data_IF_148520498959
#
_entry.id   IF_148520498959
#
_cell.length_a   1.000
_cell.length_b   1.000
_cell.length_c   1.000
_cell.angle_alpha   90.00
_cell.angle_beta   90.00
_cell.angle_gamma   90.00
#
_symmetry.space_group_name_H-M   'P 1'
#
loop_
_entity.id
_entity.type
_entity.pdbx_description
1 polymer ?
#
# COMPACT_ATOMS: atom_id res chain seq x y z
N UNK A 1 11.93 -45.63 -1.40
CA UNK A 1 12.60 -45.53 -2.63
C UNK A 1 12.28 -44.29 -3.13
N UNK A 2 13.29 -43.72 -3.80
CA UNK A 2 13.19 -42.54 -4.79
C UNK A 2 13.33 -43.00 -5.85
N UNK A 3 12.34 -42.88 -6.99
CA UNK A 3 12.17 -42.80 -8.08
C UNK A 3 12.33 -41.29 -8.59
N UNK A 4 13.08 -41.52 -9.96
CA UNK A 4 12.98 -39.94 -11.00
C UNK A 4 12.61 -40.07 -11.99
N UNK A 5 12.35 -39.32 -13.09
CA UNK A 5 12.53 -38.76 -14.32
C UNK A 5 12.66 -37.22 -14.66
N UNK A 6 13.05 -37.06 -16.29
CA UNK A 6 13.25 -35.91 -16.41
C UNK A 6 12.32 -35.69 -17.35
N UNK A 7 11.31 -34.72 -17.77
CA UNK A 7 10.60 -33.72 -18.83
C UNK A 7 11.73 -32.94 -19.41
N UNK A 8 11.94 -33.45 -21.17
CA UNK A 8 12.88 -32.37 -21.23
C UNK A 8 12.10 -31.32 -22.13
N UNK A 9 12.84 -29.96 -22.04
CA UNK A 9 12.29 -28.80 -22.92
C UNK A 9 10.88 -28.25 -22.55
N UNK A 10 10.86 -28.36 -21.51
CA UNK A 10 9.64 -27.62 -20.88
C UNK A 10 9.68 -26.78 -19.46
N UNK A 11 9.22 -25.34 -19.97
CA UNK A 11 9.96 -24.31 -19.02
C UNK A 11 8.50 -24.35 -18.61
N UNK A 12 8.20 -24.38 -16.86
CA UNK A 12 7.80 -23.53 -16.53
C UNK A 12 7.92 -22.95 -15.15
N UNK A 13 6.83 -21.61 -14.72
CA UNK A 13 7.29 -20.93 -13.54
C UNK A 13 6.95 -21.90 -11.94
N UNK A 14 8.30 -21.41 -11.31
CA UNK A 14 8.18 -22.25 -9.94
C UNK A 14 6.52 -22.64 -9.23
N UNK A 15 5.96 -21.41 -9.20
CA UNK A 15 4.77 -21.34 -8.53
C UNK A 15 3.55 -22.55 -9.16
N UNK A 16 3.84 -23.05 -10.75
CA UNK A 16 3.08 -23.58 -11.57
C UNK A 16 3.63 -25.25 -11.04
N UNK A 17 4.47 -25.02 -10.93
CA UNK A 17 5.77 -26.27 -10.52
C UNK A 17 5.34 -26.94 -9.06
N UNK A 18 5.50 -25.91 -8.03
CA UNK A 18 5.00 -26.10 -6.39
C UNK A 18 3.30 -26.50 -6.55
N UNK A 19 2.41 -25.97 -7.00
CA UNK A 19 0.97 -26.47 -7.18
C UNK A 19 1.23 -28.03 -7.68
N UNK A 20 1.53 -28.62 -8.93
CA UNK A 20 1.87 -29.40 -9.56
C UNK A 20 2.42 -30.34 -8.48
N UNK A 21 3.60 -29.91 -7.88
CA UNK A 21 4.32 -30.86 -6.80
C UNK A 21 3.20 -31.48 -5.77
N UNK A 22 2.44 -30.33 -5.19
CA UNK A 22 1.84 -30.66 -3.83
C UNK A 22 0.45 -31.31 -4.69
N UNK A 23 0.06 -31.26 -5.96
CA UNK A 23 -1.19 -32.23 -6.41
C UNK A 23 -0.66 -33.23 -6.33
N UNK A 24 0.59 -33.64 -6.84
CA UNK A 24 1.01 -34.86 -7.43
C UNK A 24 1.60 -35.79 -6.03
N UNK A 25 1.54 -35.04 -4.87
CA UNK A 25 1.90 -35.48 -3.36
C UNK A 25 0.38 -36.27 -2.89
N UNK A 26 -0.51 -35.44 -2.78
CA UNK A 26 -1.83 -36.04 -3.05
C UNK A 26 -2.24 -37.92 -3.74
N UNK A 27 -1.26 -38.19 -4.50
CA UNK A 27 -1.79 -39.77 -5.06
C UNK A 27 -1.26 -40.56 -4.03
N UNK A 28 -2.45 -41.49 -4.35
CA UNK A 28 -2.47 -43.20 -3.53
C UNK A 28 -0.82 -43.88 -4.18
N UNK A 29 -0.64 -44.16 -2.79
CA UNK A 29 1.02 -44.86 -2.59
C UNK A 29 1.93 -43.90 -3.03
N UNK A 30 2.18 -42.86 -2.86
CA UNK A 30 3.16 -41.84 -2.73
C UNK A 30 3.24 -40.84 -1.48
N UNK A 31 4.44 -40.76 -0.68
CA UNK A 31 4.59 -40.35 0.76
C UNK A 31 4.74 -38.86 -0.07
N UNK A 32 5.49 -38.38 -1.12
CA UNK A 32 6.09 -36.87 -1.71
C UNK A 32 6.29 -36.97 -2.96
N UNK A 33 5.91 -35.83 -3.41
CA UNK A 33 6.78 -35.98 -5.05
C UNK A 33 7.30 -33.89 -4.84
N UNK A 34 8.71 -34.23 -5.79
CA UNK A 34 9.08 -32.92 -5.84
C UNK A 34 9.06 -32.66 -7.23
N UNK A 35 8.72 -31.86 -7.82
CA UNK A 35 8.61 -31.19 -9.13
C UNK A 35 9.80 -30.08 -9.33
N UNK A 36 10.78 -29.77 -9.87
CA UNK A 36 11.26 -28.27 -9.63
C UNK A 36 12.06 -28.50 -11.36
N UNK A 37 12.39 -26.80 -12.12
CA UNK A 37 13.31 -26.77 -12.99
C UNK A 37 14.79 -27.60 -12.93
N UNK A 38 15.31 -27.78 -13.68
CA UNK A 38 16.45 -28.84 -13.79
C UNK A 38 17.90 -27.53 -13.08
N UNK A 39 17.61 -26.20 -12.84
CA UNK A 39 18.82 -25.30 -11.87
C UNK A 39 19.48 -25.65 -11.14
N UNK A 40 21.02 -25.18 -11.36
CA UNK A 40 21.88 -25.96 -10.28
C UNK A 40 21.40 -25.36 -8.53
N UNK A 41 20.55 -24.02 -8.80
CA UNK A 41 19.93 -23.97 -7.11
C UNK A 41 18.94 -25.24 -6.74
N UNK A 42 18.09 -25.28 -7.67
CA UNK A 42 16.92 -26.77 -7.13
C UNK A 42 17.56 -27.52 -7.53
N UNK A 43 18.93 -28.18 -7.75
CA UNK A 43 19.22 -29.45 -7.82
C UNK A 43 19.67 -29.64 -6.22
N UNK A 44 20.41 -28.12 -5.83
CA UNK A 44 21.42 -28.43 -4.52
C UNK A 44 19.97 -28.54 -3.75
N UNK A 45 18.58 -27.79 -3.70
CA UNK A 45 17.74 -28.06 -2.73
C UNK A 45 17.30 -29.03 -2.89
N UNK A 46 17.36 -30.14 -3.70
CA UNK A 46 16.60 -31.93 -4.21
C UNK A 46 17.56 -32.50 -3.44
N UNK A 47 18.98 -32.46 -3.60
CA UNK A 47 20.18 -32.99 -2.76
C UNK A 47 19.95 -32.42 -0.68
N UNK A 48 19.58 -31.63 -0.63
CA UNK A 48 19.45 -31.55 0.75
C UNK A 48 17.82 -31.69 1.40
N UNK A 49 17.33 -31.49 0.61
CA UNK A 49 15.68 -31.85 0.97
C UNK A 49 15.81 -33.59 0.40
N UNK A 50 16.54 -34.68 0.87
CA UNK A 50 16.48 -36.06 0.28
C UNK A 50 15.76 -36.39 -1.06
N UNK A 51 15.47 -36.26 -1.81
CA UNK A 51 14.94 -36.00 -3.06
C UNK A 51 15.91 -36.31 -4.03
N UNK A 52 16.96 -36.41 -4.29
CA UNK A 52 17.88 -36.56 -5.47
C UNK A 52 18.02 -38.09 -5.69
N UNK A 53 18.43 -37.81 -7.20
CA UNK A 53 18.61 -38.89 -8.00
C UNK A 53 19.45 -38.85 -9.01
N UNK A 54 20.33 -39.16 -9.53
CA UNK A 54 21.78 -39.18 -10.10
C UNK A 54 21.05 -39.12 -11.64
N UNK A 55 19.88 -39.71 -12.31
CA UNK A 55 19.21 -38.80 -13.50
C UNK A 55 19.48 -37.24 -13.81
N UNK A 56 18.89 -36.52 -12.54
CA UNK A 56 19.02 -35.32 -12.92
C UNK A 56 20.23 -34.86 -12.65
N UNK A 57 21.71 -35.15 -12.89
CA UNK A 57 22.48 -34.47 -13.70
C UNK A 57 22.81 -34.24 -15.13
N UNK A 58 22.11 -35.11 -15.52
CA UNK A 58 21.49 -34.65 -17.39
C UNK A 58 20.21 -33.37 -17.45
N UNK A 59 19.76 -33.17 -16.66
CA UNK A 59 18.38 -32.26 -16.50
C UNK A 59 19.42 -30.85 -17.05
N UNK A 60 18.91 -29.66 -18.05
CA UNK A 60 19.36 -28.45 -17.75
C UNK A 60 18.25 -27.30 -17.37
N UNK A 61 18.66 -26.24 -17.22
CA UNK A 61 17.50 -25.27 -16.50
C UNK A 61 16.13 -24.93 -17.66
N UNK A 62 16.31 -25.92 -18.61
CA UNK A 62 15.06 -25.69 -20.00
C UNK A 62 13.92 -27.17 -18.96
N UNK A 63 14.28 -27.84 -18.45
CA UNK A 63 14.32 -29.13 -18.21
C UNK A 63 13.44 -29.22 -16.88
N UNK A 64 12.12 -30.24 -16.37
CA UNK A 64 11.61 -30.59 -15.01
C UNK A 64 12.05 -31.97 -14.87
N UNK A 65 12.74 -31.47 -13.55
CA UNK A 65 13.28 -32.70 -12.57
C UNK A 65 11.92 -32.99 -11.81
N UNK A 66 11.87 -34.51 -11.91
CA UNK A 66 10.77 -34.89 -11.19
C UNK A 66 11.07 -36.34 -9.64
N UNK A 67 11.19 -35.69 -8.48
CA UNK A 67 11.41 -37.19 -7.71
C UNK A 67 10.15 -37.18 -7.14
N UNK A 68 9.95 -38.64 -6.98
CA UNK A 68 8.73 -39.33 -6.09
C UNK A 68 9.53 -40.51 -4.97
N UNK A 69 9.26 -39.82 -3.80
CA UNK A 69 9.43 -40.68 -2.52
C UNK A 69 8.20 -41.91 -2.70
N UNK A 70 7.84 -42.80 -2.21
CA UNK A 70 7.23 -43.84 -1.97
C UNK A 70 7.56 -45.18 -1.05
N UNK A 71 6.81 -45.99 -0.11
CA UNK A 71 7.42 -46.88 0.34
C UNK A 71 6.97 -48.14 -0.19
N UNK A 72 5.71 -47.90 -1.19
CA UNK A 72 4.87 -49.00 -1.60
C UNK A 72 6.04 -49.60 -3.04
N UNK A 73 6.04 -50.94 -2.86
CA UNK A 73 6.95 -52.09 -4.15
C UNK A 73 5.69 -52.02 -5.14
N UNK A 74 5.52 -51.01 -5.88
CA UNK A 74 4.55 -51.06 -7.02
C UNK A 74 5.98 -50.16 -7.96
N UNK A 75 5.38 -50.92 -9.05
CA UNK A 75 6.75 -50.17 -10.26
C UNK A 75 5.54 -49.31 -11.47
N UNK A 76 4.32 -49.24 -10.85
CA UNK A 76 3.39 -48.90 -12.05
C UNK A 76 3.46 -46.96 -11.54
N UNK A 77 3.87 -46.82 -10.28
CA UNK A 77 3.54 -45.33 -9.31
C UNK A 77 4.58 -44.60 -10.29
N UNK A 78 5.15 -44.55 -10.95
CA UNK A 78 6.32 -43.59 -11.82
C UNK A 78 5.63 -43.35 -13.31
N UNK A 79 4.61 -44.69 -13.48
CA UNK A 79 3.54 -43.91 -15.05
C UNK A 79 2.56 -43.35 -14.52
N UNK A 80 1.81 -43.69 -13.33
CA UNK A 80 0.67 -42.90 -12.84
C UNK A 80 0.99 -41.53 -12.90
N UNK A 81 2.04 -41.46 -12.40
CA UNK A 81 2.68 -39.59 -12.09
C UNK A 81 3.04 -39.11 -13.32
N UNK A 82 3.65 -39.51 -14.14
CA UNK A 82 4.22 -39.45 -15.71
C UNK A 82 2.99 -38.64 -16.16
N UNK A 83 1.74 -39.79 -16.07
CA UNK A 83 0.48 -39.03 -16.68
C UNK A 83 -0.41 -37.96 -16.02
N UNK A 84 -0.24 -37.92 -14.80
CA UNK A 84 -0.54 -37.13 -13.93
C UNK A 84 -0.14 -35.83 -14.58
N UNK A 85 1.43 -35.84 -14.12
CA UNK A 85 2.13 -34.47 -14.98
C UNK A 85 1.58 -34.00 -16.29
N UNK A 86 1.58 -34.81 -17.20
CA UNK A 86 1.54 -34.70 -18.46
C UNK A 86 -0.11 -33.89 -18.54
N UNK A 87 -1.21 -34.19 -17.51
CA UNK A 87 -2.47 -34.11 -17.64
C UNK A 87 -2.16 -32.70 -16.96
N UNK A 88 -1.30 -32.62 -15.56
CA UNK A 88 -1.78 -31.26 -15.10
C UNK A 88 -0.78 -30.16 -15.79
N UNK A 89 0.36 -30.42 -16.93
CA UNK A 89 0.88 -29.56 -17.98
C UNK A 89 -0.03 -29.31 -19.03
N UNK A 90 -0.61 -30.02 -19.62
CA UNK A 90 -1.99 -29.93 -20.30
C UNK A 90 -3.17 -29.27 -19.96
N UNK A 91 -3.92 -29.24 -18.89
CA UNK A 91 -4.44 -27.97 -17.97
C UNK A 91 -4.05 -27.03 -17.97
N UNK A 92 -2.39 -26.73 -17.28
CA UNK A 92 -2.30 -25.55 -17.44
C UNK A 92 -2.15 -24.71 -19.12
N UNK A 93 -1.84 -25.13 -19.83
CA UNK A 93 -1.73 -25.03 -21.42
C UNK A 93 -3.27 -24.51 -22.00
N UNK A 94 -4.21 -25.65 -21.61
CA UNK A 94 -5.55 -25.63 -21.97
C UNK A 94 -6.45 -24.19 -20.97
N UNK A 95 -6.53 -24.36 -19.81
CA UNK A 95 -6.52 -23.31 -18.77
C UNK A 95 -6.49 -21.61 -19.17
N UNK A 96 -5.79 -21.59 -20.38
CA UNK A 96 -5.70 -20.48 -21.33
C UNK A 96 -7.18 -20.35 -22.05
N UNK A 97 -7.92 -21.13 -22.44
CA UNK A 97 -8.78 -20.97 -23.54
C UNK A 97 -9.99 -20.27 -23.34
N UNK A 98 -10.27 -19.20 -22.17
CA UNK A 98 -11.24 -18.45 -21.78
C UNK A 98 -11.14 -17.04 -22.00
N UNK A 99 -9.68 -16.47 -22.89
CA UNK A 99 -8.92 -15.57 -22.25
C UNK A 99 -8.86 -14.89 -23.78
N UNK A 100 -9.03 -13.22 -23.86
CA UNK A 100 -8.65 -13.28 -25.27
C UNK A 100 -7.22 -13.38 -25.80
N UNK A 101 -6.65 -13.95 -26.81
CA UNK A 101 -5.42 -14.42 -27.07
C UNK A 101 -4.35 -13.34 -26.69
N UNK A 102 -3.59 -13.20 -25.87
CA UNK A 102 -2.13 -12.26 -25.58
C UNK A 102 -1.33 -12.27 -27.02
N UNK A 103 -1.02 -11.54 -27.27
CA UNK A 103 0.32 -10.97 -28.40
C UNK A 103 1.30 -11.57 -27.71
N UNK A 104 2.11 -12.36 -28.16
CA UNK A 104 3.26 -12.62 -27.68
C UNK A 104 4.63 -12.14 -28.52
N UNK A 105 5.69 -11.54 -28.61
CA UNK A 105 6.91 -11.51 -29.29
C UNK A 105 8.00 -11.98 -28.96
N UNK A 106 8.80 -11.67 -29.60
CA UNK A 106 10.27 -12.54 -28.57
C UNK A 106 11.52 -11.73 -29.11
N UNK A 107 10.94 -10.30 -29.63
CA UNK A 107 12.05 -9.31 -30.26
C UNK A 107 11.48 -7.91 -29.27
N UNK A 108 12.30 -6.94 -29.03
CA UNK A 108 11.85 -5.46 -28.46
C UNK A 108 11.44 -4.80 -29.43
N UNK A 109 11.97 -4.84 -31.14
CA UNK A 109 11.37 -4.25 -32.25
C UNK A 109 9.92 -4.78 -32.05
N UNK A 110 9.74 -5.93 -32.22
CA UNK A 110 8.13 -6.46 -32.67
C UNK A 110 7.43 -6.23 -31.78
N UNK A 111 7.87 -5.78 -30.18
CA UNK A 111 6.87 -5.20 -28.79
C UNK A 111 6.23 -3.75 -29.51
N UNK A 112 7.31 -3.03 -29.24
CA UNK A 112 7.23 -1.62 -29.40
C UNK A 112 6.69 -1.35 -31.20
N UNK A 113 6.67 -2.31 -31.97
CA UNK A 113 5.79 -2.10 -33.25
C UNK A 113 4.11 -2.37 -32.72
N UNK A 114 3.94 -3.34 -32.07
CA UNK A 114 2.75 -4.16 -31.26
C UNK A 114 1.86 -3.48 -30.58
N UNK A 115 2.72 -2.76 -30.09
CA UNK A 115 2.69 -1.10 -28.55
C UNK A 115 3.01 -0.38 -28.98
N UNK A 116 3.38 0.60 -30.03
CA UNK A 116 3.90 1.96 -29.60
C UNK A 116 3.77 2.98 -28.70
N UNK A 117 2.77 2.87 -28.30
CA UNK A 117 2.56 3.77 -26.62
C UNK A 117 3.09 2.82 -25.43
N UNK A 118 3.63 1.92 -25.54
CA UNK A 118 4.02 1.11 -24.67
C UNK A 118 4.31 2.22 -23.16
N UNK A 119 4.46 2.17 -22.24
CA UNK A 119 4.55 3.08 -21.11
C UNK A 119 5.66 2.84 -19.87
N UNK A 120 5.36 1.46 -19.92
CA UNK A 120 5.89 0.60 -18.84
C UNK A 120 6.56 -0.85 -19.37
N UNK A 121 7.42 -1.42 -18.95
CA UNK A 121 8.18 -2.73 -18.93
C UNK A 121 8.19 -3.19 -18.03
N UNK A 122 7.17 -4.52 -17.91
CA UNK A 122 7.39 -5.35 -16.63
C UNK A 122 8.25 -6.38 -16.45
N UNK A 123 9.72 -6.68 -15.83
CA UNK A 123 10.79 -7.39 -15.91
C UNK A 123 10.54 -8.72 -15.06
N UNK A 124 10.21 -9.51 -15.12
CA UNK A 124 10.20 -11.15 -14.50
C UNK A 124 10.48 -12.35 -14.73
N UNK A 125 11.62 -12.34 -15.50
CA UNK A 125 12.96 -13.01 -15.87
C UNK A 125 13.72 -13.59 -14.46
N UNK A 126 14.98 -14.47 -14.77
CA UNK A 126 16.15 -14.50 -13.80
C UNK A 126 16.69 -13.19 -13.71
N UNK A 127 17.18 -13.36 -12.18
CA UNK A 127 17.88 -12.47 -11.44
C UNK A 127 19.16 -11.30 -12.24
N UNK A 128 19.95 -12.18 -12.84
CA UNK A 128 20.73 -12.51 -13.59
C UNK A 128 20.97 -11.65 -14.96
N UNK A 129 19.37 -11.75 -15.37
CA UNK A 129 19.36 -10.73 -16.47
C UNK A 129 18.40 -9.79 -16.74
N UNK A 130 17.89 -9.62 -15.45
CA UNK A 130 17.15 -8.62 -15.25
C UNK A 130 17.66 -7.34 -15.30
N UNK A 131 18.81 -6.89 -14.69
CA UNK A 131 19.44 -5.96 -14.88
C UNK A 131 19.35 -4.89 -16.42
N UNK A 132 20.01 -6.31 -17.77
CA UNK A 132 20.10 -5.73 -18.51
C UNK A 132 19.22 -5.41 -19.37
N UNK A 133 18.05 -5.89 -20.05
CA UNK A 133 16.75 -6.20 -20.00
C UNK A 133 16.01 -4.55 -19.64
N UNK A 134 16.27 -4.21 -18.20
CA UNK A 134 15.77 -3.46 -17.65
C UNK A 134 16.38 -2.00 -18.33
N UNK A 135 17.52 -1.83 -18.20
CA UNK A 135 18.47 -0.96 -19.16
C UNK A 135 17.92 -0.90 -21.01
N UNK A 136 17.76 -1.46 -21.54
CA UNK A 136 16.96 -1.74 -22.64
C UNK A 136 15.83 -1.92 -22.73
N UNK A 137 14.94 -1.38 -21.96
CA UNK A 137 13.90 -0.48 -21.62
C UNK A 137 13.90 0.59 -21.41
N UNK A 138 14.72 1.15 -20.56
CA UNK A 138 14.79 3.00 -20.23
C UNK A 138 15.72 3.56 -21.37
N UNK A 139 16.42 2.35 -22.65
CA UNK A 139 16.51 3.16 -23.72
C UNK A 139 15.93 3.39 -24.44
N UNK A 140 14.87 2.67 -24.30
CA UNK A 140 13.47 2.78 -24.94
C UNK A 140 12.68 3.85 -24.57
N UNK A 141 13.24 4.76 -23.56
CA UNK A 141 11.85 5.48 -22.59
C UNK A 141 10.72 4.72 -21.86
N UNK A 142 10.67 3.76 -21.93
CA UNK A 142 10.03 3.25 -21.24
C UNK A 142 9.92 3.19 -19.30
N UNK A 143 9.16 2.96 -18.56
CA UNK A 143 9.35 3.19 -17.18
C UNK A 143 9.23 1.51 -17.29
N UNK A 144 10.34 1.25 -15.74
CA UNK A 144 10.68 -0.30 -15.83
C UNK A 144 9.72 -0.28 -14.40
N UNK A 145 8.84 -1.86 -14.06
CA UNK A 145 8.87 -2.78 -12.61
C UNK A 145 9.75 -3.90 -13.06
N UNK A 146 10.54 -3.61 -12.31
CA UNK A 146 11.33 -5.10 -11.74
C UNK A 146 10.59 -6.15 -10.93
N UNK A 147 10.48 -6.67 -11.78
CA UNK A 147 9.46 -7.86 -10.83
C UNK A 147 10.50 -9.14 -9.53
N UNK A 148 11.31 -9.04 -10.79
CA UNK A 148 12.72 -10.41 -10.63
C UNK A 148 13.35 -9.70 -9.53
N UNK A 149 13.88 -11.03 -8.44
CA UNK A 149 15.06 -11.03 -7.45
C UNK A 149 16.31 -10.93 -7.92
N UNK A 150 17.27 -11.12 -7.27
CA UNK A 150 18.98 -11.50 -7.05
C UNK A 150 19.37 -10.58 -8.44
N UNK A 151 18.73 -9.06 -8.16
CA UNK A 151 19.40 -8.09 -8.75
C UNK A 151 20.36 -7.79 -7.97
N UNK A 152 21.72 -7.32 -8.60
CA UNK A 152 22.72 -6.85 -7.38
C UNK A 152 22.15 -5.25 -7.13
N UNK A 153 23.04 -4.62 -5.72
CA UNK A 153 22.80 -3.34 -5.22
C UNK A 153 23.36 -2.61 -6.35
N UNK A 154 24.17 -2.44 -7.58
CA UNK A 154 25.06 -1.78 -8.17
C UNK A 154 24.45 -1.47 -9.33
N UNK A 155 23.56 -2.76 -9.91
CA UNK A 155 22.54 -2.82 -10.75
C UNK A 155 21.64 -1.63 -10.18
N UNK A 156 21.23 -2.12 -9.39
CA UNK A 156 20.06 -1.32 -8.74
C UNK A 156 20.19 0.46 -8.53
N UNK A 157 21.27 0.57 -7.96
CA UNK A 157 22.05 2.43 -7.71
C UNK A 157 21.78 2.61 -9.58
N UNK A 158 22.66 1.95 -10.24
CA UNK A 158 22.67 2.28 -11.60
C UNK A 158 21.56 2.17 -12.45
N UNK A 159 20.73 1.49 -12.95
CA UNK A 159 19.21 1.54 -13.45
C UNK A 159 18.06 3.12 -12.16
N UNK A 160 18.28 3.45 -11.17
CA UNK A 160 17.43 3.97 -10.68
C UNK A 160 17.93 5.37 -11.17
N UNK A 161 19.24 5.40 -11.15
CA UNK A 161 19.82 7.04 -11.22
C UNK A 161 19.84 7.44 -12.67
N UNK A 162 20.02 6.19 -13.38
CA UNK A 162 19.84 6.40 -14.78
C UNK A 162 18.56 6.83 -15.22
N UNK A 163 17.25 6.07 -14.84
CA UNK A 163 15.83 6.70 -15.15
C UNK A 163 15.64 7.71 -14.29
N UNK A 164 16.22 8.30 -12.87
CA UNK A 164 16.12 9.83 -12.80
C UNK A 164 16.24 10.98 -13.52
N UNK A 165 17.83 10.71 -14.16
CA UNK A 165 18.64 11.57 -15.09
C UNK A 165 17.50 11.54 -16.76
N UNK A 166 16.84 10.54 -16.62
CA UNK A 166 15.52 10.38 -18.27
C UNK A 166 14.28 10.77 -17.52
N UNK A 167 13.95 11.27 -16.47
CA UNK A 167 12.81 11.69 -16.26
C UNK A 167 11.97 10.38 -16.30
N UNK A 168 12.50 9.57 -15.83
CA UNK A 168 11.73 7.82 -15.79
C UNK A 168 11.18 7.36 -14.54
N UNK A 169 10.82 6.43 -13.76
CA UNK A 169 10.43 5.37 -12.88
C UNK A 169 10.86 4.36 -13.16
N UNK A 170 12.06 3.36 -12.06
CA UNK A 170 12.23 2.31 -11.22
C UNK A 170 11.98 1.73 -10.31
N UNK A 171 10.85 0.56 -10.58
CA UNK A 171 10.19 -0.10 -9.46
C UNK A 171 10.90 -0.99 -9.28
N UNK A 172 11.55 -1.17 -8.00
CA UNK A 172 12.40 -2.54 -7.73
C UNK A 172 13.62 -2.36 -7.91
N UNK A 173 14.49 -3.41 -7.73
CA UNK A 173 14.21 -4.67 -7.71
C UNK A 173 13.57 -4.75 -6.66
N UNK A 174 13.05 -6.71 -6.82
CA UNK A 174 11.90 -7.51 -5.73
C UNK A 174 10.98 -5.69 -5.59
N UNK A 175 10.19 -5.62 -6.61
CA UNK A 175 9.31 -5.26 -6.50
C UNK A 175 7.79 -6.32 -6.60
N UNK A 176 7.11 -6.69 -5.95
CA UNK A 176 5.77 -7.66 -5.55
C UNK A 176 4.63 -7.10 -5.69
N UNK A 177 4.56 -5.89 -5.71
CA UNK A 177 3.10 -5.46 -5.80
C UNK A 177 3.26 -3.82 -6.24
N UNK A 178 2.70 -3.89 -7.42
CA UNK A 178 2.15 -2.47 -7.85
C UNK A 178 0.67 -1.92 -8.93
N UNK A 179 0.23 -0.96 -8.78
CA UNK A 179 -1.40 -1.05 -9.19
C UNK A 179 -1.10 0.81 -9.97
N UNK A 180 -1.34 0.64 -10.99
CA UNK A 180 -0.55 2.18 -11.52
C UNK A 180 -1.60 2.35 -12.34
N UNK A 181 -3.17 3.32 -12.18
CA UNK A 181 -4.26 4.31 -13.04
C UNK A 181 -4.97 2.31 -13.47
N UNK A 182 -5.33 1.72 -12.24
CA UNK A 182 -6.18 0.77 -11.89
C UNK A 182 -5.01 -0.59 -12.59
N UNK A 183 -4.33 -1.00 -13.07
CA UNK A 183 -3.61 -1.62 -13.97
C UNK A 183 -2.64 -2.56 -12.72
N UNK A 184 -3.22 -3.80 -12.27
CA UNK A 184 -2.68 -5.09 -11.78
C UNK A 184 -0.97 -5.39 -12.39
N UNK A 185 -0.06 -5.21 -11.72
CA UNK A 185 0.99 -5.23 -12.05
C UNK A 185 1.65 -6.45 -10.93
N UNK A 186 1.96 -7.44 -11.48
CA UNK A 186 2.37 -8.61 -10.59
C UNK A 186 1.32 -9.11 -9.56
N UNK A 187 1.69 -9.33 -8.67
CA UNK A 187 0.74 -9.50 -7.46
C UNK A 187 0.19 -8.30 -6.60
N UNK A 188 -0.88 -7.81 -7.25
CA UNK A 188 -1.87 -6.89 -6.99
C UNK A 188 -3.18 -7.37 -6.60
N UNK A 189 -4.12 -6.52 -5.87
CA UNK A 189 -5.58 -6.71 -5.76
C UNK A 189 -6.43 -5.55 -6.60
N UNK A 190 -7.78 -5.87 -6.64
CA UNK A 190 -8.74 -4.78 -7.55
C UNK A 190 -8.95 -4.11 -6.57
N UNK A 191 -8.62 -2.48 -6.22
CA UNK A 191 -8.97 -1.36 -5.65
C UNK A 191 -10.41 -0.52 -5.72
N UNK A 192 -11.21 -0.03 -4.92
CA UNK A 192 -12.26 0.87 -5.20
C UNK A 192 -11.26 2.06 -6.25
N UNK A 193 -11.57 2.68 -6.97
CA UNK A 193 -10.79 3.77 -7.12
C UNK A 193 -11.73 5.14 -5.85
N UNK A 194 -10.14 6.02 -5.26
CA UNK A 194 -10.42 7.00 -4.44
C UNK A 194 -9.37 8.06 -4.90
N UNK A 195 -9.18 8.90 -3.51
CA UNK A 195 -8.16 10.08 -3.40
C UNK A 195 -6.94 9.58 -3.25
N UNK A 196 -6.66 8.40 -2.46
CA UNK A 196 -5.66 8.24 -1.75
C UNK A 196 -4.26 7.32 -2.66
N UNK A 197 -2.86 8.50 -2.95
CA UNK A 197 -2.23 7.81 -3.75
C UNK A 197 -1.14 6.49 -2.77
N UNK A 198 -0.43 5.73 -2.82
CA UNK A 198 -0.10 4.82 -2.37
C UNK A 198 0.85 4.50 -2.75
N UNK A 199 2.74 4.49 -1.99
CA UNK A 199 3.78 4.06 -1.98
C UNK A 199 4.82 3.42 -1.21
N UNK A 200 5.27 2.43 -1.89
CA UNK A 200 5.90 1.27 -0.80
C UNK A 200 6.88 0.62 -1.07
N UNK A 201 7.67 0.44 -0.42
CA UNK A 201 9.06 -0.55 -0.60
C UNK A 201 9.06 -1.86 0.39
N UNK A 202 8.00 -2.58 -0.11
CA UNK A 202 7.61 -3.86 1.07
C UNK A 202 6.31 -4.48 0.16
N UNK A 203 6.72 -5.71 -0.33
CA UNK A 203 5.49 -6.40 -1.22
C UNK A 203 4.11 -6.54 -0.28
N UNK A 204 4.59 -7.18 0.68
CA UNK A 204 3.65 -8.16 1.23
C UNK A 204 2.72 -6.64 2.07
N UNK A 205 3.49 -5.82 2.95
CA UNK A 205 2.89 -4.76 4.23
C UNK A 205 2.25 -3.77 2.88
N UNK A 206 2.88 -3.49 1.82
CA UNK A 206 2.09 -2.94 1.03
C UNK A 206 0.64 -3.56 0.45
N UNK A 207 0.64 -4.50 0.23
CA UNK A 207 -0.67 -5.14 -0.16
C UNK A 207 -1.80 -5.36 0.59
N UNK A 208 -1.00 -5.92 2.46
CA UNK A 208 -1.89 -5.71 3.49
C UNK A 208 -2.49 -3.80 3.88
N UNK A 209 -1.50 -2.99 3.46
CA UNK A 209 -2.23 -1.58 4.08
C UNK A 209 -3.46 -1.19 2.85
N UNK A 210 -3.27 -1.93 1.44
CA UNK A 210 -3.90 -1.00 0.47
C UNK A 210 -5.20 -2.12 1.00
N UNK A 211 -5.21 -3.55 0.64
CA UNK A 211 -6.79 -4.35 1.63
C UNK A 211 -7.14 -3.55 2.58
N UNK A 212 -6.59 -2.70 3.69
CA UNK A 212 -7.20 -2.26 4.74
C UNK A 212 -7.94 -0.72 4.57
N UNK A 213 -7.35 0.01 3.30
CA UNK A 213 -8.45 0.83 3.15
C UNK A 213 -9.58 0.94 2.42
N UNK A 214 -9.91 -0.34 1.53
CA UNK A 214 -10.41 -0.92 0.94
C UNK A 214 -11.38 -1.56 1.99
N UNK A 215 -11.29 -1.98 3.43
CA UNK A 215 -12.34 -2.67 4.03
C UNK A 215 -13.02 -1.28 4.99
N UNK A 216 -12.40 0.02 4.83
CA UNK A 216 -12.78 1.36 5.75
C UNK A 216 -13.59 1.74 5.05
N UNK A 217 -14.08 1.64 3.21
CA UNK A 217 -14.72 2.03 2.57
C UNK A 217 -13.92 3.08 1.80
N UNK A 218 -12.95 3.40 1.71
CA UNK A 218 -12.19 4.16 0.71
C UNK A 218 -11.10 3.19 0.01
N UNK A 219 -10.97 3.87 -1.15
CA UNK A 219 -9.97 3.60 -2.45
C UNK A 219 -9.18 4.23 -2.86
N UNK A 220 -8.57 3.80 -3.81
CA UNK A 220 -6.98 4.53 -4.19
C UNK A 220 -7.01 5.02 -5.56
N UNK A 221 -5.83 5.48 -6.01
CA UNK A 221 -5.73 6.07 -7.26
C UNK A 221 -4.37 5.63 -7.95
N UNK A 222 -3.30 4.97 -7.42
CA UNK A 222 -2.24 4.26 -7.22
C UNK A 222 -1.54 3.55 -6.16
N UNK A 223 -1.05 2.70 -6.37
CA UNK A 223 0.20 1.78 -5.47
C UNK A 223 1.48 2.22 -6.22
N UNK A 224 2.13 2.76 -5.88
CA UNK A 224 3.68 2.38 -6.26
C UNK A 224 4.57 1.74 -5.62
N UNK A 225 4.99 0.83 -5.87
CA UNK A 225 5.85 0.05 -5.10
C UNK A 225 7.19 0.10 -5.52
N UNK A 226 8.26 0.05 -4.62
CA UNK A 226 9.54 0.73 -4.81
C UNK A 226 11.03 -0.10 -4.77
N UNK A 227 10.32 -1.64 -4.50
CA UNK A 227 11.32 -2.76 -4.36
C UNK A 227 11.56 -2.71 -3.00
N UNK A 228 12.27 -3.68 -2.18
CA UNK A 228 12.67 -3.97 -0.98
C UNK A 228 13.45 -3.51 -0.29
N UNK A 229 14.93 -2.59 -0.96
CA UNK A 229 15.78 -1.64 -0.41
C UNK A 229 15.82 -0.49 -1.11
N UNK A 230 14.92 0.02 -1.64
CA UNK A 230 15.10 1.16 -2.04
C UNK A 230 15.54 2.11 -0.85
N UNK A 231 15.00 2.34 0.30
CA UNK A 231 15.06 2.70 1.74
C UNK A 231 16.66 2.80 2.33
N UNK A 232 17.18 1.79 2.03
CA UNK A 232 18.72 1.43 2.50
C UNK A 232 19.09 2.82 1.83
N UNK A 233 20.60 2.80 3.44
CA UNK A 233 21.43 3.63 2.91
C UNK A 233 22.41 3.81 1.82
N UNK A 234 22.42 2.96 0.89
CA UNK A 234 23.40 2.86 -0.10
C UNK A 234 22.36 3.17 -1.24
N UNK A 235 20.84 2.65 -1.87
CA UNK A 235 20.34 3.48 -2.57
C UNK A 235 19.85 4.65 -2.62
N UNK A 236 19.75 5.28 -1.31
CA UNK A 236 18.97 6.49 -0.91
C UNK A 236 17.66 7.25 -0.94
N UNK A 237 16.83 5.98 -1.50
CA UNK A 237 15.07 6.01 -1.79
C UNK A 237 14.89 6.74 -2.78
N UNK A 238 15.55 6.64 -4.19
CA UNK A 238 15.97 7.42 -5.72
C UNK A 238 14.52 7.05 -6.12
N UNK A 239 13.64 6.11 -5.87
CA UNK A 239 12.25 5.57 -6.35
C UNK A 239 11.37 6.29 -5.68
N UNK A 240 11.31 6.29 -4.11
CA UNK A 240 10.53 6.95 -3.50
C UNK A 240 10.40 8.16 -3.38
N UNK A 241 11.71 9.43 -3.56
CA UNK A 241 11.20 10.68 -4.03
C UNK A 241 10.79 11.10 -5.13
N UNK A 242 11.06 9.86 -6.37
CA UNK A 242 10.82 10.00 -7.90
C UNK A 242 8.85 9.83 -7.49
N UNK A 243 8.69 8.59 -6.67
CA UNK A 243 7.22 8.69 -6.49
C UNK A 243 6.81 9.64 -5.67
N UNK A 244 7.34 10.43 -5.06
CA UNK A 244 6.80 11.27 -3.94
C UNK A 244 6.51 12.53 -5.16
N UNK A 245 7.61 13.04 -6.14
CA UNK A 245 7.37 13.93 -6.85
C UNK A 245 5.97 13.50 -8.15
N UNK A 246 6.04 12.44 -8.46
CA UNK A 246 4.65 11.77 -9.62
C UNK A 246 3.18 12.27 -8.71
N UNK A 247 3.50 11.71 -7.34
CA UNK A 247 1.65 11.68 -6.55
C UNK A 247 1.63 13.16 -6.31
N UNK A 248 2.65 13.55 -6.05
CA UNK A 248 2.27 15.08 -5.97
C UNK A 248 1.88 16.36 -6.75
N UNK A 249 2.28 16.08 -8.22
CA UNK A 249 2.03 16.82 -9.72
C UNK A 249 0.51 15.85 -9.66
N UNK A 250 -0.07 15.05 -9.39
CA UNK A 250 -1.20 14.15 -9.43
C UNK A 250 -2.40 14.71 -8.45
N UNK A 251 -3.28 15.37 -9.50
CA UNK A 251 -4.76 16.31 -8.60
C UNK A 251 -5.46 15.13 -8.66
N UNK A 252 -5.44 14.01 -8.61
CA UNK A 252 -6.33 12.63 -7.88
C UNK A 252 -5.58 12.22 -6.77
N UNK A 253 -4.60 12.37 -6.85
CA UNK A 253 -3.79 11.82 -5.73
C UNK A 253 -3.77 13.34 -4.35
N UNK A 254 -4.94 12.71 -3.81
CA UNK A 254 -5.17 14.43 -2.62
C UNK A 254 -4.80 13.98 -1.32
N UNK A 255 -4.37 12.91 -1.08
CA UNK A 255 -3.70 11.90 0.41
C UNK A 255 -3.19 11.17 -0.32
N UNK A 256 -1.78 11.49 0.84
CA UNK A 256 -0.53 9.96 0.15
C UNK A 256 -0.72 9.03 1.40
N UNK A 257 0.01 8.14 1.05
CA UNK A 257 0.09 7.00 2.20
C UNK A 257 1.62 6.00 2.10
N UNK A 258 2.04 6.38 2.87
CA UNK A 258 4.09 5.75 2.47
C UNK A 258 3.77 4.64 3.56
N UNK A 259 4.65 3.66 3.09
CA UNK A 259 4.60 2.47 4.02
C UNK A 259 5.75 1.53 3.84
N UNK A 260 6.96 1.21 4.57
CA UNK A 260 8.03 0.82 4.43
C UNK A 260 8.72 0.45 5.88
N UNK A 261 9.58 -0.51 5.46
CA UNK A 261 10.43 -0.68 7.09
C UNK A 261 11.37 0.29 7.39
N UNK A 262 12.10 -0.07 8.52
CA UNK A 262 12.77 1.55 8.95
C UNK A 262 13.37 1.75 8.15
N UNK A 263 13.49 2.77 7.25
CA UNK A 263 14.40 3.68 6.71
C UNK A 263 16.03 3.76 7.11
N UNK A 264 17.24 3.86 7.01
CA UNK A 264 18.44 4.38 7.44
C UNK A 264 17.66 5.94 7.97
N UNK A 265 18.67 6.54 8.91
CA UNK A 265 18.35 7.94 9.89
C UNK A 265 18.83 8.97 8.46
N UNK A 266 19.71 8.87 8.05
CA UNK A 266 19.39 9.87 7.16
C UNK A 266 18.57 9.72 5.38
N UNK A 267 18.46 8.77 5.35
CA UNK A 267 17.17 8.46 4.16
C UNK A 267 16.12 8.89 4.84
N UNK A 268 15.52 8.61 5.88
CA UNK A 268 14.24 8.83 6.62
C UNK A 268 14.29 10.70 6.68
N UNK A 269 15.29 11.37 6.51
CA UNK A 269 14.88 12.82 7.11
C UNK A 269 14.23 12.93 5.80
N UNK A 270 15.28 12.60 4.59
CA UNK A 270 15.63 13.48 3.44
C UNK A 270 13.69 12.95 2.62
N UNK A 271 13.36 11.67 3.39
CA UNK A 271 11.74 11.07 2.24
C UNK A 271 10.76 12.58 3.41
N UNK A 272 11.40 12.10 4.61
CA UNK A 272 10.05 13.16 5.47
C UNK A 272 10.45 14.34 4.89
N UNK A 273 11.37 14.95 4.56
CA UNK A 273 11.46 16.46 4.20
C UNK A 273 10.77 16.45 2.34
N UNK A 274 10.89 15.47 1.47
CA UNK A 274 10.17 15.21 0.31
C UNK A 274 8.75 15.28 0.20
N UNK A 275 8.38 14.50 1.92
CA UNK A 275 6.81 14.17 2.13
C UNK A 275 6.30 15.48 2.16
N UNK A 276 6.73 16.53 2.96
CA UNK A 276 6.22 17.61 3.86
C UNK A 276 6.27 18.90 2.38
N UNK A 277 7.50 18.42 1.32
CA UNK A 277 7.43 19.50 0.25
C UNK A 277 6.05 19.27 -1.17
N UNK A 278 5.51 18.13 -0.64
CA UNK A 278 4.46 17.79 -1.40
C UNK A 278 2.95 18.58 -1.10
N UNK A 279 3.07 19.56 -0.03
CA UNK A 279 2.04 20.11 0.93
C UNK A 279 0.65 19.20 0.81
N UNK A 280 0.48 17.68 0.67
CA UNK A 280 -0.53 17.24 0.36
C UNK A 280 -0.46 16.28 1.65
N UNK A 281 -1.53 16.28 2.68
CA UNK A 281 -1.55 15.48 3.64
C UNK A 281 -0.81 13.91 3.68
N UNK A 282 0.47 13.08 3.97
CA UNK A 282 0.63 12.44 3.81
C UNK A 282 1.07 11.67 5.29
N UNK A 283 0.46 10.17 5.47
CA UNK A 283 0.41 9.34 6.43
C UNK A 283 1.75 8.64 5.90
N UNK A 284 2.50 8.50 6.80
CA UNK A 284 3.51 8.14 7.17
C UNK A 284 3.94 6.60 8.01
N UNK A 285 4.87 5.36 7.30
CA UNK A 285 4.30 4.27 8.19
C UNK A 285 5.84 3.83 8.10
N UNK A 286 6.45 4.16 8.92
CA UNK A 286 8.17 2.76 9.09
C UNK A 286 7.34 2.15 10.14
N UNK A 287 7.41 0.70 9.44
CA UNK A 287 7.33 -0.46 10.39
C UNK A 287 8.14 -0.57 11.53
N UNK A 288 8.00 -0.70 13.06
CA UNK A 288 8.74 -0.95 13.93
C UNK A 288 9.57 0.60 14.61
N UNK A 289 9.35 1.59 13.78
CA UNK A 289 9.57 2.53 14.29
C UNK A 289 8.38 3.73 14.90
N UNK A 290 9.19 4.42 15.98
CA UNK A 290 7.58 4.92 17.03
C UNK A 290 8.49 6.35 16.36
N UNK A 291 7.92 7.32 16.14
CA UNK A 291 7.61 8.95 15.36
C UNK A 291 7.56 9.15 17.41
N UNK A 292 8.94 10.13 17.72
CA UNK A 292 8.22 11.42 19.07
C UNK A 292 7.35 11.81 19.01
N UNK A 293 7.04 12.28 17.45
CA UNK A 293 5.35 13.08 17.81
C UNK A 293 4.28 12.35 16.46
N UNK A 294 3.20 12.85 16.76
CA UNK A 294 1.79 12.09 15.94
C UNK A 294 1.89 12.77 14.46
N UNK A 295 2.84 13.99 14.63
CA UNK A 295 2.61 14.67 13.17
C UNK A 295 3.23 15.64 13.31
N UNK A 296 3.76 15.92 11.83
CA UNK A 296 5.08 17.43 11.68
C UNK A 296 4.20 17.60 10.54
N UNK A 297 3.89 18.98 10.50
CA UNK A 297 2.95 20.17 9.02
C UNK A 297 1.82 18.94 8.39
N UNK A 298 2.13 18.62 7.47
CA UNK A 298 1.01 17.67 6.57
C UNK A 298 1.85 16.23 6.27
N UNK A 299 2.48 16.13 7.38
CA UNK A 299 2.87 14.33 8.24
C UNK A 299 2.33 13.89 8.85
N UNK A 300 1.68 12.58 9.41
CA UNK A 300 0.82 11.81 10.22
C UNK A 300 1.88 10.75 10.16
N UNK A 301 2.05 10.57 11.22
CA UNK A 301 3.06 9.34 11.41
C UNK A 301 2.40 7.93 12.06
N UNK A 302 2.30 7.10 11.62
CA UNK A 302 1.50 5.61 12.33
C UNK A 302 2.34 4.63 12.63
N UNK A 303 2.15 3.93 13.27
CA UNK A 303 2.88 2.54 13.84
C UNK A 303 2.77 1.54 13.41
N UNK A 304 1.36 1.10 13.06
CA UNK A 304 0.79 -0.15 12.36
C UNK A 304 -0.07 0.41 11.21
N UNK A 305 -0.27 -0.98 10.38
CA UNK A 305 -0.77 -0.85 9.40
C UNK A 305 -2.52 -0.04 9.13
N UNK A 306 -2.88 -0.75 10.32
CA UNK A 306 -4.15 -0.55 10.78
C UNK A 306 -4.29 1.07 11.14
N UNK A 307 -3.71 1.45 11.71
CA UNK A 307 -3.21 3.19 12.41
C UNK A 307 -3.21 3.72 10.90
N UNK A 308 -2.16 3.29 9.88
CA UNK A 308 -1.78 4.04 8.98
C UNK A 308 -3.32 3.58 7.77
N UNK A 309 -3.95 3.11 7.94
CA UNK A 309 -5.14 3.27 7.01
C UNK A 309 -6.22 4.14 7.81
N UNK A 310 -6.10 3.70 8.60
CA UNK A 310 -7.61 4.29 9.91
C UNK A 310 -7.17 5.98 9.44
N UNK A 311 -5.82 6.42 9.75
CA UNK A 311 -5.11 8.30 9.21
C UNK A 311 -5.55 8.08 7.66
N UNK A 312 -5.40 7.60 7.02
CA UNK A 312 -5.31 8.13 5.67
C UNK A 312 -6.88 7.73 5.06
N UNK A 313 -7.73 7.28 5.21
CA UNK A 313 -9.45 7.45 5.53
C UNK A 313 -9.85 8.71 6.13
N UNK A 314 -9.42 9.00 7.08
CA UNK A 314 -9.44 9.98 7.78
C UNK A 314 -9.78 10.97 6.67
N UNK A 315 -7.96 10.96 6.67
CA UNK A 315 -7.80 12.60 5.71
C UNK A 315 -8.02 12.18 4.61
N UNK A 316 -8.36 10.97 3.83
CA UNK A 316 -9.11 11.09 2.45
C UNK A 316 -10.39 12.21 2.38
N UNK A 317 -11.50 11.47 3.73
CA UNK A 317 -12.88 12.23 3.94
C UNK A 317 -12.47 13.67 4.01
N UNK A 318 -11.74 14.18 4.78
CA UNK A 318 -11.48 15.28 5.59
C UNK A 318 -11.46 16.22 4.41
N UNK A 319 -10.27 15.39 2.70
CA UNK A 319 -9.32 16.58 2.27
C UNK A 319 -10.76 16.57 0.84
N UNK A 320 -11.76 15.47 0.70
CA UNK A 320 -12.65 15.39 -0.20
C UNK A 320 -13.63 16.46 0.62
N UNK A 321 -14.43 16.38 1.95
CA UNK A 321 -14.96 17.51 2.60
C UNK A 321 -14.52 19.07 2.04
N UNK A 322 -13.62 19.09 2.70
CA UNK A 322 -13.14 20.48 2.50
C UNK A 322 -12.77 21.04 0.82
N UNK A 323 -12.55 20.14 -0.13
CA UNK A 323 -12.60 20.79 -1.65
C UNK A 323 -13.92 21.14 -2.02
N UNK A 324 -14.81 20.84 -1.21
CA UNK A 324 -16.39 20.95 -2.04
C UNK A 324 -16.42 22.57 -0.85
N UNK A 325 -15.68 22.92 0.18
CA UNK A 325 -15.83 23.97 0.67
C UNK A 325 -15.15 25.27 0.41
N UNK A 326 -15.96 25.88 0.11
CA UNK A 326 -15.08 27.41 -0.47
C UNK A 326 -14.68 28.26 0.99
N UNK A 327 -13.17 28.27 0.83
CA UNK A 327 -11.99 28.92 1.70
C UNK A 327 -11.96 29.79 1.71
N UNK A 328 -12.58 30.95 2.65
CA UNK A 328 -12.53 32.23 2.60
C UNK A 328 -11.62 32.81 3.76
N UNK A 329 -10.85 31.66 4.31
CA UNK A 329 -10.67 32.55 5.43
C UNK A 329 -11.43 33.00 6.91
N UNK A 330 -10.99 32.55 8.20
CA UNK A 330 -11.62 33.14 9.04
C UNK A 330 -11.92 31.95 10.87
N UNK A 331 -12.42 31.90 11.65
CA UNK A 331 -12.34 31.67 12.78
C UNK A 331 -13.14 30.42 13.10
N UNK A 332 -13.24 29.61 14.16
CA UNK A 332 -13.60 28.49 14.56
C UNK A 332 -14.30 28.75 15.88
N UNK A 333 -15.60 28.52 15.84
CA UNK A 333 -16.52 28.37 16.69
C UNK A 333 -17.25 27.46 17.36
N UNK A 334 -16.30 26.44 18.51
CA UNK A 334 -17.58 25.53 19.34
C UNK A 334 -18.29 26.33 20.37
N UNK A 335 -19.62 25.55 20.17
CA UNK A 335 -20.56 25.69 20.81
C UNK A 335 -21.24 24.40 21.02
N UNK A 336 -20.33 23.90 22.56
CA UNK A 336 -20.45 22.59 23.00
C UNK A 336 -21.54 22.26 24.52
N UNK A 337 -22.57 21.39 24.26
CA UNK A 337 -23.38 21.31 25.52
C UNK A 337 -23.02 20.22 26.25
N UNK A 338 -22.21 18.84 26.22
CA UNK A 338 -21.27 18.56 27.19
C UNK A 338 -19.92 19.07 27.40
N UNK A 339 -19.47 19.21 28.83
CA UNK A 339 -18.33 19.92 28.80
C UNK A 339 -16.73 18.62 28.68
N UNK A 340 -17.18 17.66 28.77
CA UNK A 340 -15.90 16.39 28.37
C UNK A 340 -15.81 16.63 26.61
N UNK A 341 -16.91 16.85 25.85
CA UNK A 341 -16.69 16.75 24.18
C UNK A 341 -16.36 18.22 24.14
N UNK A 342 -16.50 19.14 25.17
CA UNK A 342 -15.90 20.78 24.49
C UNK A 342 -14.68 20.46 24.94
N UNK A 343 -14.27 19.98 25.95
CA UNK A 343 -12.41 20.29 26.62
C UNK A 343 -11.60 18.89 25.58
N UNK A 344 -12.21 17.80 24.93
CA UNK A 344 -11.75 16.76 24.10
C UNK A 344 -10.93 17.61 22.74
N UNK A 345 -12.80 18.41 22.34
CA UNK A 345 -12.81 19.10 21.18
C UNK A 345 -11.69 20.06 21.26
N UNK A 346 -11.42 21.09 22.67
CA UNK A 346 -10.38 21.98 22.76
C UNK A 346 -9.12 21.63 22.18
N UNK A 347 -8.88 20.51 22.98
CA UNK A 347 -7.57 19.90 23.27
C UNK A 347 -6.55 19.37 21.62
N UNK A 348 -7.87 19.02 21.14
CA UNK A 348 -7.74 18.65 19.48
C UNK A 348 -7.78 19.47 18.58
N UNK A 349 -8.13 20.23 18.85
CA UNK A 349 -8.07 22.00 18.23
C UNK A 349 -6.76 22.76 18.37
N UNK A 350 -6.22 22.56 19.64
CA UNK A 350 -5.28 23.04 20.04
C UNK A 350 -4.30 22.76 19.55
N UNK A 351 -4.06 21.06 19.44
CA UNK A 351 -3.15 20.41 18.73
C UNK A 351 -3.16 20.89 17.20
N UNK A 352 -4.09 21.06 16.47
CA UNK A 352 -4.00 21.31 15.01
C UNK A 352 -3.43 22.47 15.02
N UNK A 353 -3.78 23.68 16.18
CA UNK A 353 -3.51 24.92 16.09
C UNK A 353 -2.03 25.41 15.99
N UNK A 354 -1.35 24.46 16.88
CA UNK A 354 -0.22 24.52 17.78
C UNK A 354 0.22 25.47 18.84
N UNK A 355 -1.78 25.85 19.48
CA UNK A 355 -1.23 26.49 20.90
C UNK A 355 -1.68 25.28 21.59
N UNK A 356 -0.83 25.96 23.12
CA UNK A 356 -0.91 25.27 24.39
C UNK A 356 -2.53 25.19 24.46
N UNK A 357 -3.12 24.26 25.21
CA UNK A 357 -3.97 24.42 26.26
C UNK A 357 -3.98 25.31 27.24
N UNK A 358 -5.13 25.54 27.59
CA UNK A 358 -5.60 26.48 28.78
C UNK A 358 -5.52 25.33 30.00
N UNK A 359 -5.00 25.75 31.36
CA UNK A 359 -4.65 24.73 32.60
C UNK A 359 -6.35 25.16 33.30
N UNK A 360 -6.81 26.50 33.02
CA UNK A 360 -7.86 26.69 33.82
C UNK A 360 -8.66 27.13 32.71
N UNK A 361 -10.10 26.69 32.67
CA UNK A 361 -11.35 26.86 31.79
C UNK A 361 -12.28 28.25 32.65
N UNK A 362 -12.15 29.47 32.34
CA UNK A 362 -12.86 30.28 33.18
C UNK A 362 -13.94 30.58 32.12
N UNK A 363 -15.07 30.10 33.25
CA UNK A 363 -16.64 31.14 32.74
C UNK A 363 -16.91 29.97 31.45
N UNK A 364 -16.44 28.60 31.35
CA UNK A 364 -16.94 27.72 29.98
C UNK A 364 -15.99 28.07 28.87
N UNK A 365 -14.86 28.45 28.92
CA UNK A 365 -13.85 28.97 27.46
C UNK A 365 -12.80 27.54 27.87
N UNK A 366 -13.11 26.65 27.20
CA UNK A 366 -12.15 25.57 26.85
C UNK A 366 -10.85 25.95 26.01
N UNK A 367 -11.05 27.26 24.70
CA UNK A 367 -10.09 27.51 24.17
C UNK A 367 -10.30 28.46 23.45
N UNK A 368 -9.78 29.40 23.37
CA UNK A 368 -9.40 30.88 23.22
C UNK A 368 -7.99 31.23 22.25
N UNK A 369 -7.63 31.55 21.09
CA UNK A 369 -6.35 31.29 20.54
C UNK A 369 -6.75 31.87 19.43
N UNK A 370 -6.17 32.78 18.66
CA UNK A 370 -6.07 33.38 17.17
C UNK A 370 -7.45 33.71 16.86
N UNK A 371 -8.44 34.07 17.61
CA UNK A 371 -9.77 34.38 17.45
C UNK A 371 -10.74 33.11 17.47
N UNK A 372 -10.21 31.60 17.32
CA UNK A 372 -11.07 30.33 17.42
C UNK A 372 -11.10 29.95 18.97
N UNK A 373 -12.75 29.61 19.06
CA UNK A 373 -12.96 29.12 20.40
C UNK A 373 -13.90 28.16 20.78
N UNK A 374 -13.58 27.21 21.43
CA UNK A 374 -14.42 26.19 22.01
C UNK A 374 -15.26 26.59 23.10
N UNK A 375 -16.19 26.67 23.57
CA UNK A 375 -17.11 26.85 24.68
C UNK A 375 -17.90 25.41 25.23
N UNK A 376 -18.00 25.54 26.71
CA UNK A 376 -18.88 24.51 27.10
C UNK A 376 -20.26 25.85 27.40
N UNK A 377 -21.15 25.34 27.14
CA UNK A 377 -22.31 26.10 27.51
C UNK A 377 -22.95 25.29 28.73
N UNK A 378 -22.62 24.28 29.05
CA UNK A 378 -23.03 23.62 30.24
C UNK A 378 -22.73 24.60 31.65
N UNK A 379 -21.74 25.06 31.47
CA UNK A 379 -20.87 26.07 32.64
C UNK A 379 -21.65 27.15 33.49
N UNK A 380 -22.15 26.97 34.40
CA UNK A 380 -22.69 27.43 35.54
C UNK A 380 -22.58 29.38 35.37
N UNK A 381 -21.96 29.63 34.48
CA UNK A 381 -22.01 30.86 33.57
C UNK A 381 -23.04 31.19 32.79
N UNK A 382 -23.33 30.49 31.96
CA UNK A 382 -24.39 30.11 31.17
C UNK A 382 -25.63 29.56 31.34
N UNK A 383 -25.80 28.80 32.34
CA UNK A 383 -26.29 28.27 32.91
C UNK A 383 -27.53 29.13 34.36
N UNK A 384 -27.27 30.12 34.71
CA UNK A 384 -27.89 30.64 35.78
C UNK A 384 -29.15 31.27 35.63
N UNK A 385 -29.81 31.24 35.88
CA UNK A 385 -31.45 31.57 35.58
C UNK A 385 -32.35 30.55 34.09
N UNK A 386 -31.57 29.42 33.65
CA UNK A 386 -31.77 28.85 32.50
C UNK A 386 -31.74 27.43 32.93
N UNK A 387 -32.14 26.54 32.43
CA UNK A 387 -32.08 24.74 32.04
C UNK A 387 -30.80 25.11 31.29
N UNK A 388 -30.11 23.64 31.95
CA UNK A 388 -28.78 22.99 31.24
C UNK A 388 -29.14 23.12 29.55
N UNK A 389 -27.79 23.34 28.73
CA UNK A 389 -28.50 23.08 27.54
C UNK A 389 -28.55 21.93 26.99
N UNK A 390 -28.30 20.88 27.14
CA UNK A 390 -28.84 19.26 26.73
C UNK A 390 -30.06 18.94 27.15
N UNK A 391 -30.93 19.12 27.97
CA UNK A 391 -31.99 19.43 28.13
C UNK A 391 -32.75 20.66 27.19
N UNK A 392 -32.48 21.80 27.38
CA UNK A 392 -33.30 23.21 26.78
C UNK A 392 -32.06 23.32 26.13
N UNK A 393 -32.15 23.04 24.28
CA UNK A 393 -31.31 23.83 23.44
C UNK A 393 -31.52 25.44 22.84
N UNK A 394 -32.68 26.39 23.23
CA UNK A 394 -32.46 27.63 23.20
C UNK A 394 -32.03 28.44 23.03
N UNK A 395 -30.80 28.59 24.76
CA UNK A 395 -29.51 29.58 24.85
C UNK A 395 -28.83 29.06 23.44
N UNK A 396 -28.21 27.96 23.26
CA UNK A 396 -27.05 27.43 21.92
C UNK A 396 -27.80 27.65 20.37
N UNK A 397 -29.23 27.48 20.64
CA UNK A 397 -29.47 28.10 19.02
C UNK A 397 -30.03 29.48 18.49
N UNK A 398 -30.10 30.45 19.74
CA UNK A 398 -29.76 31.99 20.05
C UNK A 398 -28.40 32.07 19.77
N UNK A 399 -27.29 31.68 20.60
CA UNK A 399 -25.98 32.13 19.76
C UNK A 399 -25.99 31.93 18.23
N UNK A 400 -26.15 30.26 17.96
CA UNK A 400 -26.07 30.00 16.41
C UNK A 400 -26.80 31.14 15.37
N UNK A 401 -27.54 31.36 15.87
CA UNK A 401 -28.49 32.59 15.38
C UNK A 401 -27.68 34.03 15.09
N UNK A 402 -27.23 34.04 16.47
CA UNK A 402 -26.62 35.23 16.69
C UNK A 402 -24.94 35.11 15.42
N UNK A 403 -24.40 34.16 15.33
CA UNK A 403 -23.05 33.71 14.41
C UNK A 403 -23.23 34.77 13.04
N UNK A 404 -25.32 34.65 12.70
CA UNK A 404 -25.03 35.46 11.48
C UNK A 404 -24.48 36.60 11.07
N UNK A 405 -24.59 37.43 12.64
CA UNK A 405 -24.24 38.83 12.45
C UNK A 405 -22.69 38.77 12.37
N UNK A 406 -21.71 37.52 12.43
CA UNK A 406 -20.24 37.75 12.61
C UNK A 406 -20.02 37.04 11.57
N UNK A 407 -19.16 37.42 10.04
CA UNK A 407 -18.75 37.09 9.12
C UNK A 407 -17.40 36.72 9.44
N UNK A 408 -16.86 37.11 10.10
CA UNK A 408 -15.44 36.13 10.77
C UNK A 408 -15.56 35.09 10.75
N UNK A 409 -16.72 34.81 12.03
CA UNK A 409 -16.68 33.10 12.11
C UNK A 409 -17.33 32.30 10.68
N UNK A 410 -16.45 31.48 10.62
CA UNK A 410 -16.71 30.34 9.01
C UNK A 410 -16.61 29.13 9.54
N UNK A 411 -16.00 28.22 10.55
CA UNK A 411 -16.74 27.13 11.28
C UNK A 411 -17.56 27.41 12.27
N UNK A 412 -18.80 26.16 12.28
CA UNK A 412 -19.52 26.08 13.82
C UNK A 412 -18.68 24.53 14.01
N UNK A 413 -18.24 24.44 15.41
CA UNK A 413 -18.44 22.88 15.40
C UNK A 413 -19.53 22.86 16.87
N UNK A 414 -20.40 21.72 17.02
CA UNK A 414 -21.42 21.68 17.21
C UNK A 414 -21.25 19.80 18.03
N UNK A 415 -21.47 19.57 19.17
CA UNK A 415 -22.02 18.08 19.60
C UNK A 415 -23.55 17.99 19.19
N UNK A 416 -23.81 16.34 19.08
CA UNK A 416 -25.50 16.58 19.38
C UNK A 416 -25.38 15.21 20.07
N UNK A 417 -26.35 15.55 21.30
CA UNK A 417 -25.88 14.62 22.19
C UNK A 417 -27.67 14.00 22.74
N UNK A 418 -27.86 12.91 22.37
CA UNK A 418 -29.02 12.34 22.54
C UNK A 418 -29.22 11.57 23.24
N UNK A 419 -30.38 10.85 23.88
CA UNK A 419 -30.90 9.93 25.09
C UNK A 419 -31.80 10.45 25.84
N UNK A 420 -32.23 9.24 26.93
CA UNK A 420 -32.62 9.93 27.87
C UNK A 420 -32.09 11.11 28.47
N UNK A 421 -33.68 12.03 28.69
CA UNK A 421 -32.87 13.14 29.67
C UNK A 421 -32.10 14.38 29.00
N UNK A 422 -32.39 14.48 27.52
CA UNK A 422 -31.52 14.98 26.14
C UNK A 422 -33.23 15.44 25.48
N UNK A 423 -33.01 16.75 24.68
CA UNK A 423 -33.61 17.28 24.28
C UNK A 423 -34.42 16.06 23.07
N UNK A 424 -36.33 15.75 22.86
CA UNK A 424 -36.83 14.79 22.27
C UNK A 424 -36.46 15.27 20.90
N UNK A 425 -36.38 15.88 20.09
CA UNK A 425 -35.42 16.11 18.96
C UNK A 425 -34.40 17.00 18.60
N UNK A 426 -33.26 16.93 18.98
CA UNK A 426 -32.39 18.01 18.98
C UNK A 426 -32.09 18.24 17.00
N UNK A 427 -31.79 19.42 16.31
CA UNK A 427 -31.93 19.38 15.33
C UNK A 427 -30.93 18.23 14.52
N UNK A 428 -31.48 17.53 14.03
CA UNK A 428 -30.48 16.42 13.15
C UNK A 428 -30.30 16.65 11.71
N UNK A 429 -30.30 17.84 11.41
CA UNK A 429 -29.55 17.61 9.76
C UNK A 429 -29.04 19.20 9.36
#
# INVERSE_FOLDING_TARGET
MIHAFIKKGCFQDSVSLMIISRKLSESENVDDVSVMMGTPANKSLLETTGFWHDDFHGATPNDICVAIRTEAVDDGITQVIVRQLEEALQQLAQGSSGSQSLIQVRRWESACQKLPEANLALVSVAGEYAAELAEQALDRSLNVMIFSDNVTLDDEIRLKRRARDKGLLVMGPDCGTAMIANTPLAFANVMPEGNIGVIGASGTVFRSSVHRLRWRGEGITHAIGLGGRDLSAEVGGISALTALEILSADEKSQVLAFVSKPPADAVRQHIIAAMKATGKPVVALFLGFSSPVAREENVWFASTLDEAARLACLLSRVTSQRKEMVSTGGVIRGLYTGGTLAAEAAGLLAGYLGVATDTEHHHGMMLDADGHQIIDLGDDFYTVGRPHPMIDPALRNQLIAGLGAQPQVRVLLVDVVIGFGATADPPHR
#
